data_IF_323590952874
#
_entry.id   IF_323590952874
#
_cell.length_a   1.000
_cell.length_b   1.000
_cell.length_c   1.000
_cell.angle_alpha   90.00
_cell.angle_beta   90.00
_cell.angle_gamma   90.00
#
_symmetry.space_group_name_H-M   'P 1'
#
loop_
_entity.id
_entity.type
_entity.pdbx_description
1 polymer ?
#
# COMPACT_ATOMS: atom_id res chain seq x y z
N UNK A 1 -22.73 -5.17 22.67
CA UNK A 1 -21.84 -4.56 23.38
C UNK A 1 -20.43 -5.13 22.80
N UNK A 2 -19.55 -5.15 21.58
CA UNK A 2 -18.79 -5.77 20.82
C UNK A 2 -18.18 -4.59 20.02
N UNK A 3 -18.91 -3.65 19.49
CA UNK A 3 -18.57 -2.68 18.72
C UNK A 3 -17.46 -1.89 19.01
N UNK A 4 -17.30 -1.17 20.90
CA UNK A 4 -16.49 -0.71 21.30
C UNK A 4 -14.88 -1.02 21.02
N UNK A 5 -15.01 -2.41 21.32
CA UNK A 5 -13.72 -2.90 21.15
C UNK A 5 -12.74 -3.30 19.82
N UNK A 6 -13.94 -3.35 18.98
CA UNK A 6 -13.81 -3.46 17.99
C UNK A 6 -12.57 -1.93 17.12
N UNK A 7 -13.03 -1.14 17.67
CA UNK A 7 -12.99 0.30 17.16
C UNK A 7 -11.36 0.80 17.69
N UNK A 8 -11.65 0.12 19.01
CA UNK A 8 -10.52 -0.05 19.14
C UNK A 8 -8.55 -0.50 19.39
N UNK A 9 -9.35 -2.06 18.55
CA UNK A 9 -8.37 -2.86 17.76
C UNK A 9 -7.40 -1.68 16.54
N UNK A 10 -6.19 -1.56 17.04
CA UNK A 10 -5.45 -1.33 15.77
C UNK A 10 -4.79 -2.07 14.70
N UNK A 11 -5.24 -2.92 14.62
CA UNK A 11 -5.32 -4.10 13.45
C UNK A 11 -6.12 -3.72 12.60
N UNK A 12 -7.65 -4.05 13.32
CA UNK A 12 -8.63 -3.53 12.71
C UNK A 12 -8.88 -2.13 12.22
N UNK A 13 -8.18 -1.34 12.31
CA UNK A 13 -7.99 0.34 11.79
C UNK A 13 -6.99 0.29 10.65
N UNK A 14 -6.28 -0.13 11.33
CA UNK A 14 -4.75 -0.45 10.25
C UNK A 14 -5.24 -0.94 9.24
N UNK A 15 -6.03 -2.24 8.73
CA UNK A 15 -6.93 -2.69 8.20
C UNK A 15 -7.56 -1.93 6.97
N UNK A 16 -8.72 -1.41 7.75
CA UNK A 16 -9.65 -0.21 7.17
C UNK A 16 -8.90 0.43 6.61
N UNK A 17 -7.63 1.39 7.24
CA UNK A 17 -7.15 2.45 6.26
C UNK A 17 -6.29 1.66 4.91
N UNK A 18 -6.03 0.31 4.85
CA UNK A 18 -5.31 -0.18 3.72
C UNK A 18 -6.28 -0.46 2.53
N UNK A 19 -7.86 -0.60 3.82
CA UNK A 19 -8.62 -0.56 2.37
C UNK A 19 -9.00 0.58 1.45
N UNK A 20 -9.28 1.68 2.41
CA UNK A 20 -9.12 2.87 1.74
C UNK A 20 -8.39 3.25 0.87
N UNK A 21 -7.13 3.30 1.09
CA UNK A 21 -6.07 3.25 0.33
C UNK A 21 -6.36 2.20 -0.86
N UNK A 22 -6.29 1.44 -0.66
CA UNK A 22 -7.03 0.18 -1.76
C UNK A 22 -7.35 0.90 -2.78
N UNK A 23 -9.11 0.92 -2.06
CA UNK A 23 -10.14 1.98 -2.90
C UNK A 23 -9.46 3.05 -3.87
N UNK A 24 -8.94 3.90 -3.42
CA UNK A 24 -8.66 5.15 -3.95
C UNK A 24 -7.46 5.08 -5.04
N UNK A 25 -6.06 3.90 -5.12
CA UNK A 25 -5.26 3.09 -5.62
C UNK A 25 -5.82 2.55 -7.13
N UNK A 26 -6.89 1.89 -6.74
CA UNK A 26 -7.74 1.55 -8.33
C UNK A 26 -8.49 2.61 -8.75
N UNK A 27 -9.18 3.63 -7.86
CA UNK A 27 -9.61 4.65 -8.99
C UNK A 27 -8.05 5.53 -9.59
N UNK A 28 -7.23 5.78 -9.21
CA UNK A 28 -5.88 6.73 -9.79
C UNK A 28 -5.40 5.34 -10.76
N UNK A 29 -5.58 4.41 -10.45
CA UNK A 29 -4.51 2.91 -11.69
C UNK A 29 -5.63 3.28 -12.71
N UNK A 30 -7.11 3.16 -12.75
CA UNK A 30 -7.85 3.53 -13.45
C UNK A 30 -8.02 4.71 -14.45
N UNK A 31 -7.47 5.48 -13.78
CA UNK A 31 -7.45 7.02 -14.80
C UNK A 31 -5.97 7.08 -15.25
N UNK A 32 -4.90 6.42 -14.48
CA UNK A 32 -3.90 6.59 -15.26
C UNK A 32 -4.27 5.07 -17.00
N UNK A 33 -5.09 4.26 -16.51
CA UNK A 33 -4.65 3.42 -17.68
C UNK A 33 -5.48 3.79 -18.92
N UNK A 34 -6.71 4.34 -18.87
CA UNK A 34 -7.46 5.36 -19.61
C UNK A 34 -6.38 6.97 -20.36
N UNK A 35 -5.20 6.78 -19.54
CA UNK A 35 -4.20 7.76 -20.30
C UNK A 35 -3.34 7.36 -21.00
N UNK A 36 -3.10 6.04 -20.56
CA UNK A 36 -1.74 4.99 -21.07
C UNK A 36 -2.37 4.58 -22.59
N UNK A 37 -3.92 4.86 -22.31
CA UNK A 37 -4.30 4.07 -24.06
C UNK A 37 -4.36 5.45 -24.89
N UNK A 38 -4.48 6.72 -23.92
CA UNK A 38 -4.74 8.06 -25.31
C UNK A 38 -3.16 8.05 -26.00
N UNK A 39 -2.42 7.65 -24.81
CA UNK A 39 -1.16 7.95 -25.08
C UNK A 39 -0.48 7.24 -26.25
N UNK A 40 -1.01 5.84 -26.45
CA UNK A 40 -0.65 4.71 -27.08
C UNK A 40 -1.83 5.26 -28.27
N UNK A 41 -2.75 5.42 -28.54
CA UNK A 41 -3.53 6.10 -29.62
C UNK A 41 -2.70 7.39 -30.21
N UNK A 42 -2.23 8.15 -29.32
CA UNK A 42 -1.37 9.35 -30.20
C UNK A 42 -0.02 8.54 -30.98
N UNK A 43 0.30 7.53 -30.72
CA UNK A 43 1.75 6.99 -30.91
C UNK A 43 1.69 6.39 -31.90
N UNK A 44 0.38 5.25 -32.41
CA UNK A 44 0.02 4.94 -33.16
C UNK A 44 -0.23 5.07 -34.34
N UNK A 45 -1.08 6.95 -34.49
CA UNK A 45 -1.08 8.24 -35.23
C UNK A 45 0.57 8.49 -35.93
N UNK A 46 1.49 8.12 -35.39
CA UNK A 46 2.71 8.23 -36.05
C UNK A 46 3.22 9.48 -34.79
N UNK A 47 3.11 9.95 -34.25
CA UNK A 47 3.34 11.28 -33.65
C UNK A 47 4.78 10.73 -32.43
N UNK A 48 5.73 11.55 -32.48
CA UNK A 48 6.35 11.54 -31.43
C UNK A 48 6.46 11.90 -30.14
N UNK A 49 7.11 11.02 -29.23
CA UNK A 49 6.86 11.20 -28.12
C UNK A 49 7.36 12.19 -27.41
N UNK A 50 8.12 12.79 -27.57
CA UNK A 50 8.62 14.45 -26.80
C UNK A 50 7.05 15.08 -26.86
N UNK A 51 6.20 15.32 -28.09
CA UNK A 51 5.48 15.42 -28.42
C UNK A 51 4.24 15.34 -27.58
N UNK A 52 3.93 13.91 -27.50
CA UNK A 52 2.88 13.13 -26.65
C UNK A 52 3.10 13.61 -25.01
N UNK A 53 4.00 13.52 -24.94
CA UNK A 53 4.11 13.14 -23.33
C UNK A 53 4.22 15.33 -22.90
N UNK A 54 4.70 15.79 -23.57
CA UNK A 54 4.72 17.32 -23.40
C UNK A 54 2.80 17.92 -23.76
N UNK A 55 2.40 17.20 -24.65
CA UNK A 55 1.03 17.65 -24.30
C UNK A 55 0.46 16.41 -23.14
N UNK A 56 0.60 16.24 -22.48
CA UNK A 56 0.34 14.98 -21.57
C UNK A 56 -0.41 16.00 -20.37
N UNK A 57 -2.07 15.62 -20.15
CA UNK A 57 -2.63 16.20 -19.21
C UNK A 57 -2.04 16.34 -17.90
N UNK A 58 -1.66 16.84 -17.14
CA UNK A 58 -1.08 16.32 -15.60
C UNK A 58 -2.13 15.62 -14.68
N UNK A 59 -2.20 14.72 -13.58
CA UNK A 59 -1.13 14.51 -13.07
C UNK A 59 -0.46 13.40 -14.32
N UNK A 60 0.83 13.34 -14.81
CA UNK A 60 1.81 12.52 -15.42
C UNK A 60 1.33 10.53 -15.55
N UNK A 61 1.12 9.86 -16.40
CA UNK A 61 1.05 8.30 -15.94
C UNK A 61 1.96 7.77 -15.61
N UNK A 62 3.05 8.63 -15.07
CA UNK A 62 4.33 8.11 -14.23
C UNK A 62 4.28 8.54 -13.20
N UNK A 63 3.54 9.59 -13.01
CA UNK A 63 2.90 10.50 -11.91
C UNK A 63 2.37 10.01 -10.64
N UNK A 64 1.16 9.25 -11.43
CA UNK A 64 0.47 8.81 -10.78
C UNK A 64 0.43 7.05 -9.96
N UNK A 65 1.19 6.90 -11.07
CA UNK A 65 2.17 5.39 -10.55
C UNK A 65 2.82 5.25 -9.70
N UNK A 66 3.87 6.26 -9.24
CA UNK A 66 4.75 6.73 -8.29
C UNK A 66 3.98 7.07 -6.87
N UNK A 67 3.18 8.08 -7.31
CA UNK A 67 2.19 8.24 -6.16
C UNK A 67 1.42 6.96 -5.60
N UNK A 68 0.96 6.41 -6.51
CA UNK A 68 0.16 4.81 -5.74
C UNK A 68 0.90 4.29 -5.22
N UNK A 69 2.38 3.79 -5.76
CA UNK A 69 3.43 3.00 -5.21
C UNK A 69 3.80 3.26 -3.71
N UNK A 70 3.94 4.88 -3.44
CA UNK A 70 4.05 5.39 -2.51
C UNK A 70 3.18 5.07 -1.49
N UNK A 71 1.73 5.42 -1.78
CA UNK A 71 0.53 5.38 -1.14
C UNK A 71 0.46 3.65 -0.77
N UNK A 72 0.65 2.58 -1.89
CA UNK A 72 0.53 1.30 -0.96
C UNK A 72 2.10 0.95 -0.25
N UNK A 73 3.02 1.39 -0.71
CA UNK A 73 4.03 0.87 0.28
C UNK A 73 3.92 1.37 1.31
N UNK A 74 3.16 2.86 2.05
CA UNK A 74 2.77 3.10 3.28
C UNK A 74 2.04 2.46 4.20
N UNK A 75 0.88 2.57 3.77
CA UNK A 75 -0.78 1.26 4.14
C UNK A 75 -0.26 -0.02 4.37
N UNK A 76 1.00 -0.62 3.34
CA UNK A 76 1.04 -1.75 3.63
C UNK A 76 2.04 -1.77 4.48
N UNK A 77 3.10 -0.89 4.26
CA UNK A 77 3.87 -1.10 6.18
C UNK A 77 3.46 -0.98 7.68
N UNK A 78 1.96 -0.08 7.17
CA UNK A 78 1.33 -0.27 8.55
C UNK A 78 0.66 -1.57 8.99
N UNK A 79 -0.43 -1.74 8.14
CA UNK A 79 -0.98 -2.57 7.99
C UNK A 79 0.28 -4.38 8.78
N UNK A 80 1.65 -4.48 7.52
CA UNK A 80 2.32 -5.31 8.36
C UNK A 80 2.51 -5.63 9.70
N UNK A 81 2.71 -4.54 10.18
CA UNK A 81 3.51 -4.00 11.84
C UNK A 81 1.96 -4.85 12.44
N UNK A 82 0.66 -3.87 12.66
CA UNK A 82 -0.04 -4.27 13.77
C UNK A 82 -0.79 -5.54 13.05
N UNK A 83 -0.49 -6.31 12.25
CA UNK A 83 -0.94 -7.53 11.81
C UNK A 83 0.02 -8.30 12.78
N UNK A 84 1.70 -8.20 12.57
CA UNK A 84 2.25 -9.13 13.21
C UNK A 84 2.31 -9.14 14.53
N UNK A 85 1.82 -7.50 15.21
CA UNK A 85 1.59 -7.77 17.20
C UNK A 85 0.34 -8.27 17.29
N UNK A 86 -1.08 -8.40 16.80
CA UNK A 86 -2.13 -8.90 16.37
C UNK A 86 -1.68 -10.42 16.81
N UNK A 87 -0.76 -10.58 15.76
CA UNK A 87 -0.84 -12.39 15.76
C UNK A 87 0.07 -12.72 17.15
N UNK A 88 1.09 -11.41 17.38
CA UNK A 88 2.12 -11.89 18.63
C UNK A 88 1.47 -12.01 19.96
N UNK A 89 0.47 -10.69 19.83
CA UNK A 89 -0.54 -10.97 21.24
C UNK A 89 -1.31 -11.95 20.95
N UNK A 90 -1.94 -13.07 20.21
CA UNK A 90 -2.50 -14.05 19.99
C UNK A 90 -1.30 -15.38 20.39
N UNK A 91 -0.16 -15.22 20.83
CA UNK A 91 1.03 -16.18 21.20
C UNK A 91 1.52 -16.98 19.82
N UNK A 92 1.43 -16.10 18.80
CA UNK A 92 2.20 -16.87 17.36
C UNK A 92 3.06 -16.47 17.75
N UNK A 93 4.09 -17.72 17.16
CA UNK A 93 5.68 -17.51 17.33
C UNK A 93 5.97 -16.83 16.56
N UNK A 94 7.06 -16.08 16.68
CA UNK A 94 8.00 -15.18 15.45
C UNK A 94 8.38 -16.20 14.42
N UNK A 95 8.90 -17.66 14.39
CA UNK A 95 9.18 -18.04 13.61
C UNK A 95 7.98 -18.54 12.50
N UNK A 96 6.71 -18.29 13.16
CA UNK A 96 5.63 -19.20 12.09
C UNK A 96 5.18 -17.53 11.55
N UNK A 97 5.31 -16.55 12.09
CA UNK A 97 4.71 -15.19 11.79
C UNK A 97 6.01 -15.14 10.67
N UNK A 98 6.95 -15.08 10.45
CA UNK A 98 7.82 -15.08 9.70
C UNK A 98 8.33 -15.60 8.16
N UNK A 99 7.57 -17.44 8.70
CA UNK A 99 6.67 -18.22 7.27
C UNK A 99 5.30 -17.85 6.87
N UNK A 100 4.55 -17.20 7.54
CA UNK A 100 3.38 -16.82 6.80
C UNK A 100 3.52 -15.47 6.11
N UNK A 101 4.48 -14.57 6.51
CA UNK A 101 4.79 -13.60 5.74
C UNK A 101 6.18 -13.76 4.39
N UNK A 102 6.45 -14.60 4.45
CA UNK A 102 7.73 -14.91 3.48
C UNK A 102 8.52 -14.01 3.87
N UNK A 103 8.94 -13.82 4.95
CA UNK A 103 9.96 -13.07 5.19
C UNK A 103 10.69 -13.43 6.54
N UNK A 104 12.20 -13.28 6.54
CA UNK A 104 13.02 -13.69 7.49
C UNK A 104 12.59 -13.62 8.62
N UNK A 105 13.17 -14.24 9.70
CA UNK A 105 12.86 -13.97 11.41
C UNK A 105 13.02 -12.65 11.79
N UNK A 106 14.21 -12.17 11.59
CA UNK A 106 14.73 -10.59 11.77
C UNK A 106 14.10 -9.73 11.44
N UNK A 107 13.32 -9.65 9.99
CA UNK A 107 12.31 -9.34 9.53
C UNK A 107 11.32 -8.73 11.04
N UNK A 108 10.61 -10.10 11.31
CA UNK A 108 9.51 -10.10 12.12
C UNK A 108 9.88 -9.22 13.46
N UNK A 109 10.97 -9.71 13.85
CA UNK A 109 11.50 -9.21 15.17
C UNK A 109 11.78 -7.92 14.66
N UNK A 110 11.91 -7.03 14.25
CA UNK A 110 12.19 -5.73 14.02
C UNK A 110 11.06 -4.99 14.20
N UNK A 111 9.76 -5.43 13.42
CA UNK A 111 8.80 -5.16 13.36
C UNK A 111 7.93 -4.62 15.11
N UNK A 112 8.26 -6.28 15.77
CA UNK A 112 8.13 -6.13 16.87
C UNK A 112 8.52 -5.25 17.78
N UNK A 113 9.90 -4.85 17.79
CA UNK A 113 10.63 -3.88 18.39
C UNK A 113 10.01 -2.75 18.13
N UNK A 114 9.96 -1.95 17.02
CA UNK A 114 9.69 -0.73 16.32
C UNK A 114 8.07 0.12 17.50
N UNK A 115 7.18 -1.37 17.91
CA UNK A 115 6.10 -0.55 18.57
C UNK A 115 6.86 -0.89 19.70
N UNK A 116 7.44 -1.69 20.41
CA UNK A 116 7.74 -1.56 21.95
C UNK A 116 8.57 -0.35 22.31
N UNK A 117 9.22 0.22 21.37
CA UNK A 117 9.64 1.45 21.28
C UNK A 117 8.87 2.75 20.92
N UNK A 118 7.81 2.65 20.11
CA UNK A 118 6.61 3.98 20.14
C UNK A 118 6.11 3.92 21.46
N UNK A 119 6.19 3.05 22.62
CA UNK A 119 4.97 2.89 23.81
C UNK A 119 5.60 3.58 25.21
N UNK A 120 7.14 3.37 25.09
CA UNK A 120 7.93 4.16 25.63
C UNK A 120 8.16 5.49 25.62
#
# INVERSE_FOLDING_TARGET
MTSDTDEQDPAVRALRELMTVLDTCMVELGGARERAEKLLEERLTGRAWLDIVTAESRPLVVEQISTVMAALASAGGAWRREQAHALAAEQVSINRIAAMFGVTRQRISALLRERARARS
#
